data_IF_813053087610
#
_entry.id   IF_813053087610
#
_cell.length_a   1.000
_cell.length_b   1.000
_cell.length_c   1.000
_cell.angle_alpha   90.00
_cell.angle_beta   90.00
_cell.angle_gamma   90.00
#
_symmetry.space_group_name_H-M   'P 1'
#
loop_
_entity.id
_entity.type
_entity.pdbx_description
1 polymer ?
#
# COMPACT_ATOMS: atom_id res chain seq x y z
N UNK A 1 -9.15 18.12 -54.51
CA UNK A 1 -8.31 16.54 -54.54
C UNK A 1 -8.56 16.47 -53.06
N UNK A 2 -9.71 14.53 -53.60
CA UNK A 2 -10.15 14.23 -52.39
C UNK A 2 -9.20 13.27 -51.52
N UNK A 3 -8.65 13.39 -50.19
CA UNK A 3 -8.13 12.96 -49.75
C UNK A 3 -8.67 11.34 -49.52
N UNK A 4 -8.79 10.42 -49.59
CA UNK A 4 -9.29 9.23 -48.77
C UNK A 4 -8.95 9.03 -47.64
N UNK A 5 -10.15 8.58 -47.24
CA UNK A 5 -9.75 8.95 -45.47
C UNK A 5 -8.48 7.85 -45.00
N UNK A 6 -7.83 8.86 -43.81
CA UNK A 6 -6.34 7.90 -43.23
C UNK A 6 -6.84 6.47 -42.88
N UNK A 7 -8.13 6.08 -42.79
CA UNK A 7 -8.36 4.89 -42.29
C UNK A 7 -8.25 3.59 -43.45
N UNK A 8 -8.35 3.65 -44.04
CA UNK A 8 -7.89 2.88 -45.41
C UNK A 8 -6.82 2.43 -46.02
N UNK A 9 -5.60 3.02 -45.27
CA UNK A 9 -4.25 2.69 -45.60
C UNK A 9 -3.73 1.74 -44.09
N UNK A 10 -4.24 1.56 -42.98
CA UNK A 10 -3.70 1.09 -42.28
C UNK A 10 -4.28 -0.28 -42.41
N UNK A 11 -2.81 -1.34 -42.54
CA UNK A 11 -3.41 -2.98 -42.32
C UNK A 11 -3.69 -3.84 -41.51
N UNK A 12 -3.67 -2.87 -39.72
CA UNK A 12 -4.34 -3.15 -38.79
C UNK A 12 -4.29 -2.53 -37.67
N UNK A 13 -5.35 -2.80 -37.09
CA UNK A 13 -5.38 -1.85 -35.58
C UNK A 13 -5.19 -2.54 -34.76
N UNK A 14 -4.61 -2.23 -33.91
CA UNK A 14 -4.38 -2.68 -32.34
C UNK A 14 -5.17 -2.01 -31.55
N UNK A 15 -6.51 -2.67 -30.25
CA UNK A 15 -6.73 -2.16 -29.96
C UNK A 15 -6.43 -2.71 -27.98
N UNK A 16 -5.79 -1.56 -27.62
CA UNK A 16 -5.16 -2.14 -26.03
C UNK A 16 -6.14 -1.65 -25.15
N UNK A 17 -5.67 -2.19 -23.78
CA UNK A 17 -6.25 -1.57 -22.43
C UNK A 17 -5.31 -2.02 -21.42
N UNK A 18 -6.06 -1.61 -20.11
CA UNK A 18 -5.02 -1.64 -18.93
C UNK A 18 -5.08 -3.08 -18.54
N UNK A 19 -4.25 -3.38 -17.23
CA UNK A 19 -4.18 -5.14 -16.44
C UNK A 19 -5.94 -5.28 -16.34
N UNK A 20 -6.12 -6.48 -16.39
CA UNK A 20 -7.66 -6.93 -15.87
C UNK A 20 -7.84 -7.28 -14.36
N UNK A 21 -6.34 -8.14 -14.06
CA UNK A 21 -6.42 -8.36 -12.65
C UNK A 21 -5.21 -7.87 -12.06
N UNK A 22 -4.89 -7.81 -10.65
CA UNK A 22 -3.76 -7.39 -10.08
C UNK A 22 -2.63 -7.92 -10.15
N UNK A 23 -2.57 -9.34 -10.42
CA UNK A 23 -1.47 -10.21 -10.57
C UNK A 23 -0.59 -9.93 -12.47
N UNK A 24 -1.13 -9.15 -12.87
CA UNK A 24 -0.63 -8.98 -14.02
C UNK A 24 -0.27 -7.29 -13.71
N UNK A 25 -0.58 -6.65 -13.33
CA UNK A 25 0.17 -5.47 -13.17
C UNK A 25 0.87 -5.84 -11.72
N UNK A 26 1.18 -6.21 -10.92
CA UNK A 26 2.41 -7.03 -10.05
C UNK A 26 3.27 -7.44 -11.04
N UNK A 27 3.03 -8.08 -11.69
CA UNK A 27 4.22 -8.29 -12.40
C UNK A 27 4.94 -7.20 -13.78
N UNK A 28 4.13 -6.35 -13.98
CA UNK A 28 4.40 -5.34 -14.64
C UNK A 28 5.05 -4.27 -13.10
N UNK A 29 4.64 -4.03 -12.77
CA UNK A 29 5.75 -3.47 -11.43
C UNK A 29 6.89 -4.37 -11.10
N UNK A 30 6.87 -5.96 -10.66
CA UNK A 30 8.10 -6.01 -10.97
C UNK A 30 9.52 -5.98 -11.83
N UNK A 31 8.81 -5.94 -13.05
CA UNK A 31 9.38 -5.92 -14.86
C UNK A 31 9.85 -4.33 -14.65
N UNK A 32 8.94 -3.66 -14.33
CA UNK A 32 9.58 -2.27 -15.28
C UNK A 32 9.72 -1.02 -13.68
N UNK A 33 9.69 -1.67 -12.63
CA UNK A 33 10.52 -0.86 -11.37
C UNK A 33 11.85 -0.69 -11.71
N UNK A 34 12.49 0.42 -11.06
CA UNK A 34 13.96 0.70 -10.89
C UNK A 34 14.52 -0.28 -9.27
N UNK A 35 15.08 -1.08 -9.52
CA UNK A 35 15.70 -2.14 -8.60
C UNK A 35 16.53 -0.94 -7.34
N UNK A 36 15.96 -0.58 -6.30
CA UNK A 36 16.88 0.23 -5.64
C UNK A 36 17.53 -0.77 -4.39
N UNK A 37 18.98 -0.66 -5.24
CA UNK A 37 20.40 -1.06 -3.71
C UNK A 37 21.10 0.07 -3.80
N UNK A 38 20.65 -0.33 -2.52
CA UNK A 38 21.65 0.32 -1.64
C UNK A 38 22.81 -0.45 -0.53
N UNK A 39 23.97 -0.42 -0.79
CA UNK A 39 25.12 -0.87 -0.08
C UNK A 39 25.60 -0.70 1.36
N UNK A 40 24.79 -1.95 1.70
CA UNK A 40 24.68 -2.35 3.33
C UNK A 40 23.27 -2.42 3.88
N UNK A 41 21.81 -2.39 3.09
CA UNK A 41 21.25 -2.35 3.46
C UNK A 41 20.37 -3.56 2.23
N UNK A 42 19.53 -4.36 2.90
CA UNK A 42 18.51 -5.53 2.57
C UNK A 42 17.21 -5.14 2.73
N UNK A 43 16.90 -4.77 1.39
CA UNK A 43 15.57 -4.41 1.18
C UNK A 43 14.77 -5.92 0.74
N UNK A 44 13.47 -6.13 1.61
CA UNK A 44 12.72 -7.03 1.11
C UNK A 44 11.49 -6.53 1.56
N UNK A 45 10.58 -6.45 0.12
CA UNK A 45 9.50 -5.98 -0.13
C UNK A 45 8.64 -7.58 0.22
N UNK A 46 7.39 -7.06 1.43
CA UNK A 46 6.04 -8.37 1.37
C UNK A 46 5.44 -8.19 0.12
N UNK A 47 5.13 -9.05 -0.06
CA UNK A 47 4.33 -9.74 -1.09
C UNK A 47 2.67 -8.66 -1.40
N UNK A 48 2.31 -8.60 -0.67
CA UNK A 48 1.30 -7.97 0.06
C UNK A 48 1.07 -6.05 -0.31
N UNK A 49 2.44 -5.59 -0.32
CA UNK A 49 2.65 -4.62 -0.86
C UNK A 49 2.65 -3.94 -2.29
N UNK A 50 3.04 -4.50 -3.23
CA UNK A 50 3.12 -4.17 -4.03
C UNK A 50 1.33 -4.74 -4.56
N UNK A 51 0.65 -5.63 -4.29
CA UNK A 51 -0.76 -5.64 -4.15
C UNK A 51 -1.27 -4.42 -3.96
N UNK A 52 -1.23 -3.98 -2.63
CA UNK A 52 -1.79 -2.83 -2.36
C UNK A 52 -1.45 -1.53 -3.31
N UNK A 53 -0.24 -1.80 -4.14
CA UNK A 53 -0.12 -0.50 -4.80
C UNK A 53 -0.90 -0.51 -6.55
N UNK A 54 -0.93 -1.88 -6.82
CA UNK A 54 -1.31 -2.31 -8.02
C UNK A 54 -3.20 -2.25 -7.10
N UNK A 55 -3.86 -2.58 -6.61
CA UNK A 55 -4.82 -2.20 -5.81
C UNK A 55 -5.76 -1.04 -5.76
N UNK A 56 -4.48 0.15 -5.76
CA UNK A 56 -4.75 1.55 -5.48
C UNK A 56 -5.17 1.91 -7.13
N UNK A 57 -4.29 1.58 -8.29
CA UNK A 57 -4.86 2.09 -9.50
C UNK A 57 -5.95 1.45 -9.63
N UNK A 58 -5.71 0.16 -9.50
CA UNK A 58 -7.45 -0.61 -10.31
C UNK A 58 -8.49 -0.38 -9.40
N UNK A 59 -8.76 0.65 -8.17
CA UNK A 59 -9.46 1.35 -7.75
C UNK A 59 -9.80 2.55 -8.42
N UNK A 60 -8.15 3.54 -8.69
CA UNK A 60 -8.39 4.62 -9.55
C UNK A 60 -9.18 4.77 -11.06
N UNK A 61 -8.98 3.68 -11.46
CA UNK A 61 -9.51 3.02 -13.05
C UNK A 61 -11.25 2.82 -12.80
N UNK A 62 -11.66 2.85 -11.40
CA UNK A 62 -13.37 3.09 -11.45
C UNK A 62 -13.86 3.98 -10.65
N UNK A 63 -12.86 4.87 -10.40
CA UNK A 63 -13.44 5.99 -9.01
C UNK A 63 -14.04 6.75 -10.26
N UNK A 64 -15.40 7.38 -9.50
CA UNK A 64 -15.87 8.41 -10.14
C UNK A 64 -15.28 10.14 -10.01
N UNK A 65 -14.30 9.83 -9.11
CA UNK A 65 -13.47 10.78 -8.42
C UNK A 65 -12.02 11.33 -9.63
N UNK A 66 -11.59 10.07 -10.07
CA UNK A 66 -11.38 10.60 -11.09
C UNK A 66 -11.17 10.35 -12.73
N UNK A 67 -10.70 11.28 -13.42
CA UNK A 67 -11.20 11.62 -15.04
C UNK A 67 -10.60 10.49 -15.90
N UNK A 68 -11.70 9.63 -16.29
CA UNK A 68 -11.94 8.47 -16.59
C UNK A 68 -11.48 8.58 -18.44
N UNK A 69 -11.22 9.62 -19.30
CA UNK A 69 -10.93 10.19 -20.02
C UNK A 69 -9.17 10.29 -20.31
N UNK A 70 -8.89 10.67 -19.30
CA UNK A 70 -7.17 10.40 -19.13
C UNK A 70 -6.93 8.99 -18.90
N UNK A 71 -7.90 8.60 -18.33
CA UNK A 71 -7.35 6.91 -17.22
C UNK A 71 -6.05 7.15 -16.78
N UNK A 72 -5.87 5.85 -16.25
CA UNK A 72 -4.43 5.43 -15.54
C UNK A 72 -3.57 4.47 -15.85
N UNK A 73 -2.74 5.17 -15.64
CA UNK A 73 -1.65 4.51 -16.23
C UNK A 73 -1.00 2.91 -15.44
N UNK A 74 -0.70 2.69 -15.94
CA UNK A 74 0.76 1.40 -15.11
C UNK A 74 1.59 1.67 -14.62
N UNK A 75 2.29 3.29 -15.57
CA UNK A 75 3.29 3.57 -14.59
C UNK A 75 2.76 5.09 -13.51
N UNK A 76 1.73 5.00 -13.01
CA UNK A 76 1.16 4.87 -11.40
C UNK A 76 1.47 4.29 -10.66
N UNK A 77 1.17 3.00 -10.66
CA UNK A 77 1.97 1.90 -10.07
C UNK A 77 3.52 1.50 -9.62
N UNK A 78 3.69 1.74 -11.11
CA UNK A 78 5.36 1.30 -11.21
C UNK A 78 6.32 2.65 -10.23
N UNK A 79 5.65 3.85 -10.08
CA UNK A 79 6.23 5.22 -9.33
C UNK A 79 6.15 4.87 -8.38
N UNK A 80 4.50 4.42 -7.94
CA UNK A 80 3.80 4.43 -6.40
C UNK A 80 4.47 3.41 -5.54
N UNK A 81 4.85 2.36 -6.25
CA UNK A 81 6.06 1.59 -5.77
C UNK A 81 7.11 1.18 -5.48
N UNK A 82 7.95 2.14 -6.67
CA UNK A 82 9.21 3.23 -6.73
C UNK A 82 9.34 4.01 -5.24
N UNK A 83 8.48 4.91 -4.82
CA UNK A 83 8.49 5.81 -4.21
C UNK A 83 8.00 5.45 -2.86
N UNK A 84 7.17 4.00 -2.77
CA UNK A 84 7.00 3.41 -1.51
C UNK A 84 8.28 2.70 -0.65
N UNK A 85 8.92 2.23 -1.86
CA UNK A 85 10.69 1.63 -1.28
C UNK A 85 11.92 2.24 -1.07
N UNK A 86 11.20 3.61 -1.68
CA UNK A 86 12.24 4.35 -1.42
C UNK A 86 12.13 5.00 -0.10
N UNK A 87 10.73 5.21 0.15
CA UNK A 87 10.56 5.96 1.86
C UNK A 87 10.73 4.96 2.98
N UNK A 88 10.57 3.37 2.43
CA UNK A 88 10.85 2.44 3.23
C UNK A 88 12.68 2.62 3.74
N UNK A 89 13.27 2.86 2.70
CA UNK A 89 14.78 2.85 2.67
C UNK A 89 15.12 4.36 3.33
N UNK A 90 14.85 5.16 3.22
CA UNK A 90 14.50 6.63 3.85
C UNK A 90 14.74 6.14 4.98
N UNK A 91 13.47 5.49 5.69
CA UNK A 91 13.30 5.59 6.98
C UNK A 91 14.15 5.04 8.13
N UNK A 92 14.59 3.45 7.17
CA UNK A 92 15.76 2.59 7.43
C UNK A 92 17.00 3.27 8.05
N UNK A 93 17.37 4.43 6.69
CA UNK A 93 18.46 5.11 7.12
C UNK A 93 18.52 5.94 8.10
N UNK A 94 17.63 6.92 8.03
CA UNK A 94 17.43 7.62 9.56
C UNK A 94 17.24 6.79 10.72
N UNK A 95 16.68 5.86 10.62
CA UNK A 95 16.59 4.89 12.23
C UNK A 95 17.93 3.84 12.05
N UNK A 96 19.29 4.21 11.33
CA UNK A 96 20.21 3.27 11.58
C UNK A 96 19.66 1.77 11.39
N UNK A 97 18.82 1.26 10.54
CA UNK A 97 18.34 -0.05 10.21
C UNK A 97 18.63 -0.82 9.17
N UNK A 98 19.68 -1.82 8.90
CA UNK A 98 19.73 -2.43 7.53
C UNK A 98 19.10 -3.08 7.21
N UNK A 99 18.32 -3.95 7.61
CA UNK A 99 16.83 -4.51 7.32
C UNK A 99 15.83 -3.55 7.08
N UNK A 100 14.98 -3.42 5.61
CA UNK A 100 14.17 -2.78 5.24
C UNK A 100 13.09 -3.35 4.65
N UNK A 101 12.07 -2.88 4.89
CA UNK A 101 10.59 -3.56 4.42
C UNK A 101 9.97 -2.45 4.57
N UNK A 102 9.39 -2.15 3.27
CA UNK A 102 7.97 -1.10 3.91
C UNK A 102 6.98 -1.26 4.37
N UNK A 103 6.29 -0.28 5.10
CA UNK A 103 5.03 -0.98 5.93
C UNK A 103 3.93 0.11 5.46
N UNK A 104 2.86 0.30 6.35
CA UNK A 104 1.47 0.75 5.96
C UNK A 104 2.16 2.39 5.98
N UNK A 105 2.53 2.47 6.80
CA UNK A 105 3.34 4.01 7.26
C UNK A 105 4.30 4.39 6.16
N UNK A 106 5.00 3.79 4.94
CA UNK A 106 5.41 4.32 3.97
C UNK A 106 4.46 4.43 2.54
N UNK A 107 3.15 4.33 3.03
CA UNK A 107 2.32 4.46 1.85
C UNK A 107 1.94 6.15 1.96
N UNK A 108 2.32 6.81 2.59
CA UNK A 108 1.77 8.09 2.58
C UNK A 108 2.97 8.93 1.57
N UNK A 109 3.63 8.25 1.25
CA UNK A 109 4.67 8.56 -0.07
C UNK A 109 4.65 8.59 -1.45
N UNK A 110 3.51 7.89 -1.80
CA UNK A 110 2.87 7.47 -2.89
C UNK A 110 1.59 8.75 -3.52
N UNK A 111 1.57 9.37 -2.26
CA UNK A 111 0.57 10.86 -3.03
C UNK A 111 0.97 11.68 -4.10
N UNK A 112 2.41 11.71 -3.61
CA UNK A 112 2.79 12.58 -4.49
C UNK A 112 3.01 12.03 -5.93
N UNK A 113 3.31 10.80 -6.10
CA UNK A 113 3.17 10.09 -7.42
C UNK A 113 2.07 10.10 -8.01
N UNK A 114 0.97 10.05 -7.38
CA UNK A 114 -0.45 9.87 -7.42
C UNK A 114 -1.12 11.54 -8.18
N UNK A 115 -0.76 12.39 -7.37
CA UNK A 115 -0.87 13.52 -7.70
C UNK A 115 -0.37 14.12 -8.80
N UNK A 116 1.06 13.78 -9.32
CA UNK A 116 1.63 13.84 -10.47
C UNK A 116 1.00 13.10 -11.27
N UNK A 117 -0.12 11.58 -11.79
CA UNK A 117 0.25 10.56 -12.62
C UNK A 117 -1.26 10.58 -13.04
N UNK A 118 -2.59 10.97 -11.43
CA UNK A 118 -3.76 10.83 -11.68
C UNK A 118 -4.66 12.36 -12.18
N UNK A 119 -5.22 12.17 -13.13
CA UNK A 119 -6.06 13.59 -13.43
C UNK A 119 -7.60 13.26 -13.17
N UNK A 120 -7.62 14.29 -12.21
CA UNK A 120 -9.19 13.79 -11.07
C UNK A 120 -10.39 14.81 -11.38
N UNK A 121 -11.45 14.47 -11.47
CA UNK A 121 -12.78 14.85 -11.85
C UNK A 121 -12.71 16.78 -11.61
N UNK A 122 -12.91 17.62 -12.52
CA UNK A 122 -12.88 19.00 -11.38
C UNK A 122 -13.86 19.50 -10.33
N UNK A 123 -14.56 18.47 -10.53
CA UNK A 123 -15.38 18.99 -9.31
C UNK A 123 -14.78 18.04 -7.99
N UNK A 124 -13.86 17.66 -7.85
CA UNK A 124 -12.99 17.44 -6.46
C UNK A 124 -11.79 18.50 -6.91
N UNK A 125 -11.38 19.35 -7.02
CA UNK A 125 -9.93 20.36 -7.35
C UNK A 125 -10.29 20.82 -5.56
N UNK A 126 -9.05 20.65 -5.07
CA UNK A 126 -8.96 21.02 -3.71
C UNK A 126 -9.33 20.14 -2.80
N UNK A 127 -10.24 18.86 -3.70
CA UNK A 127 -10.39 17.33 -2.54
C UNK A 127 -9.44 16.30 -2.76
N UNK A 128 -8.66 16.39 -4.09
CA UNK A 128 -7.33 15.52 -4.37
C UNK A 128 -7.18 14.60 -3.35
N UNK A 129 -6.49 14.76 -2.39
CA UNK A 129 -5.95 14.67 -1.02
C UNK A 129 -6.31 13.85 -0.16
N UNK A 130 -8.36 13.74 -0.26
CA UNK A 130 -8.89 13.35 0.09
C UNK A 130 -9.35 11.70 -0.39
N UNK A 131 -9.57 11.86 -1.97
CA UNK A 131 -9.32 10.97 -2.91
C UNK A 131 -8.41 9.88 -2.96
N UNK A 132 -7.73 10.37 -2.75
CA UNK A 132 -6.23 9.53 -2.75
C UNK A 132 -6.16 8.82 -1.36
N UNK A 133 -6.51 9.47 -0.43
CA UNK A 133 -6.65 8.96 1.05
C UNK A 133 -7.92 7.33 1.00
N UNK A 134 -8.77 7.63 0.49
CA UNK A 134 -9.77 6.80 0.14
C UNK A 134 -9.12 5.66 -0.60
N UNK A 135 -8.85 6.24 -1.56
CA UNK A 135 -8.26 5.10 -2.60
C UNK A 135 -7.00 4.06 -2.12
N UNK A 136 -6.23 4.53 -0.87
CA UNK A 136 -5.18 4.03 0.10
C UNK A 136 -5.37 2.96 0.47
N UNK A 137 -6.74 3.52 1.69
CA UNK A 137 -7.51 2.86 2.63
C UNK A 137 -8.46 1.59 1.75
N UNK A 138 -9.14 1.97 0.69
CA UNK A 138 -9.95 0.99 0.31
C UNK A 138 -9.09 0.04 -0.79
N UNK A 139 -7.65 0.44 -1.00
CA UNK A 139 -6.65 -0.92 -1.36
C UNK A 139 -6.25 -1.21 -0.34
N UNK A 140 -5.82 -1.24 1.29
CA UNK A 140 -5.29 -1.55 1.89
C UNK A 140 -6.62 -2.73 2.36
N UNK A 141 -7.60 -2.66 3.26
CA UNK A 141 -9.04 -3.24 3.23
C UNK A 141 -9.18 -4.64 2.25
N UNK A 142 -9.32 -3.88 1.12
CA UNK A 142 -9.19 -4.90 -0.27
C UNK A 142 -8.15 -5.99 0.31
N UNK A 143 -6.93 -5.78 0.36
CA UNK A 143 -6.12 -6.77 0.34
C UNK A 143 -6.08 -7.44 1.88
N UNK A 144 -6.32 -7.17 2.60
CA UNK A 144 -6.55 -7.52 3.75
C UNK A 144 -7.81 -8.41 4.08
N UNK A 145 -9.00 -8.79 3.56
CA UNK A 145 -9.91 -9.04 3.71
C UNK A 145 -9.76 -10.46 2.44
N UNK A 146 -8.76 -10.29 1.36
CA UNK A 146 -8.14 -11.16 1.11
C UNK A 146 -7.28 -12.47 1.75
N UNK A 147 -6.20 -11.97 2.34
CA UNK A 147 -5.17 -12.75 2.87
C UNK A 147 -5.72 -12.99 4.71
N UNK A 148 -6.37 -11.98 5.20
CA UNK A 148 -6.45 -12.62 7.00
C UNK A 148 -8.06 -12.78 7.17
N UNK A 149 -8.73 -13.51 7.94
CA UNK A 149 -9.22 -13.91 8.52
C UNK A 149 -10.30 -13.22 9.38
N UNK A 150 -10.92 -12.35 9.79
CA UNK A 150 -11.63 -11.46 11.13
C UNK A 150 -11.84 -12.19 12.42
N UNK A 151 -12.02 -13.67 11.47
CA UNK A 151 -12.82 -14.22 12.66
C UNK A 151 -10.78 -15.04 13.70
N UNK A 152 -10.09 -15.27 12.81
CA UNK A 152 -8.83 -15.69 13.33
C UNK A 152 -7.92 -14.49 14.14
N UNK A 153 -8.48 -13.23 13.58
CA UNK A 153 -7.97 -11.90 14.87
C UNK A 153 -8.42 -11.86 16.07
N UNK A 154 -9.54 -12.46 16.28
CA UNK A 154 -10.73 -12.36 17.69
C UNK A 154 -9.47 -12.10 18.56
N UNK A 155 -8.73 -12.98 19.22
CA UNK A 155 -7.22 -12.50 20.12
C UNK A 155 -7.07 -11.30 20.59
N UNK A 156 -6.48 -10.65 19.06
CA UNK A 156 -6.01 -9.33 18.94
C UNK A 156 -7.02 -8.66 19.35
N UNK A 157 -8.37 -8.40 18.61
CA UNK A 157 -9.28 -7.80 19.21
C UNK A 157 -9.98 -7.71 20.68
N UNK A 158 -9.69 -8.55 21.41
CA UNK A 158 -10.22 -9.16 22.75
C UNK A 158 -8.88 -8.45 23.54
N UNK A 159 -7.97 -8.63 23.31
CA UNK A 159 -6.69 -7.81 24.19
C UNK A 159 -6.84 -6.31 23.62
N UNK A 160 -6.94 -5.69 22.76
CA UNK A 160 -7.38 -4.09 22.49
C UNK A 160 -8.54 -3.56 23.23
N UNK A 161 -9.56 -4.43 23.35
CA UNK A 161 -11.14 -4.11 24.02
C UNK A 161 -10.82 -4.43 25.74
N UNK A 162 -9.09 -4.55 26.46
CA UNK A 162 -9.23 -5.14 27.49
C UNK A 162 -8.33 -3.74 27.89
N UNK A 163 -8.16 -2.66 27.24
CA UNK A 163 -7.06 -1.73 27.14
C UNK A 163 -5.84 -1.20 26.63
N UNK A 164 -5.21 -2.48 25.68
CA UNK A 164 -4.04 -2.20 25.00
C UNK A 164 -4.48 -1.02 23.86
N UNK A 165 -3.33 -0.40 23.96
CA UNK A 165 -2.81 0.41 22.94
C UNK A 165 -1.44 0.09 22.42
N UNK A 166 -1.51 0.68 21.04
CA UNK A 166 -0.23 0.20 20.58
C UNK A 166 -0.33 1.36 19.03
N UNK A 167 1.22 2.10 19.63
CA UNK A 167 1.57 3.51 18.52
C UNK A 167 2.73 2.47 17.34
N UNK A 168 2.14 3.22 16.22
CA UNK A 168 2.88 2.71 15.38
C UNK A 168 3.52 4.10 13.78
N UNK A 169 4.58 3.92 13.41
CA UNK A 169 4.90 4.73 12.37
C UNK A 169 5.88 4.93 11.85
N UNK A 170 6.70 6.06 10.96
CA UNK A 170 8.03 5.96 10.46
C UNK A 170 8.96 6.28 11.69
N UNK A 171 8.29 6.84 12.53
CA UNK A 171 9.11 7.09 13.74
C UNK A 171 9.76 5.95 14.73
N UNK A 172 9.16 4.66 14.78
CA UNK A 172 9.12 3.34 15.34
C UNK A 172 10.06 2.74 14.89
N UNK A 173 11.14 2.21 15.87
CA UNK A 173 12.47 1.27 15.89
C UNK A 173 11.63 -0.30 15.25
N UNK A 174 12.73 -0.90 14.47
CA UNK A 174 11.62 -2.66 14.44
C UNK A 174 11.93 -3.25 16.15
N UNK A 175 13.22 -2.59 16.88
CA UNK A 175 12.62 -3.33 18.07
C UNK A 175 10.86 -3.15 18.78
N UNK A 176 10.85 -2.01 18.40
CA UNK A 176 9.22 -1.90 19.20
C UNK A 176 8.37 -2.60 18.54
N UNK A 177 8.25 -2.84 17.19
CA UNK A 177 7.49 -4.55 16.66
C UNK A 177 8.00 -5.37 17.27
N UNK A 178 9.30 -5.80 17.12
CA UNK A 178 9.61 -7.18 18.25
C UNK A 178 8.89 -7.32 19.31
N UNK A 179 8.80 -5.88 20.29
CA UNK A 179 7.98 -6.12 21.80
C UNK A 179 6.97 -6.30 21.43
N UNK A 180 5.99 -5.56 20.46
CA UNK A 180 4.65 -5.51 20.47
C UNK A 180 4.01 -7.17 20.25
N UNK A 181 4.89 -7.90 19.68
CA UNK A 181 4.80 -9.44 19.13
C UNK A 181 5.18 -10.11 20.35
N UNK A 182 5.66 -9.85 21.44
CA UNK A 182 6.10 -10.32 22.80
C UNK A 182 5.16 -9.90 24.12
N UNK A 183 4.77 -8.65 23.98
CA UNK A 183 3.20 -8.21 24.72
C UNK A 183 2.01 -8.12 24.43
N UNK A 184 1.46 -8.42 23.14
CA UNK A 184 0.39 -7.90 22.51
C UNK A 184 -0.51 -9.90 22.49
N UNK A 185 -1.26 -10.06 23.07
CA UNK A 185 -1.42 -11.47 22.82
C UNK A 185 -2.34 -11.53 21.61
N UNK A 186 -2.04 -12.69 20.96
CA UNK A 186 -2.92 -13.27 19.49
C UNK A 186 -2.17 -12.46 18.31
N UNK A 187 -1.46 -11.51 18.45
CA UNK A 187 -0.32 -10.47 17.45
C UNK A 187 0.39 -10.86 16.41
N UNK A 188 1.06 -12.23 17.47
CA UNK A 188 1.70 -13.47 16.39
C UNK A 188 1.37 -14.26 15.47
N UNK A 189 0.17 -14.23 16.15
CA UNK A 189 -0.90 -15.41 15.15
C UNK A 189 -1.37 -14.55 14.37
N UNK A 190 -1.99 -13.46 14.06
CA UNK A 190 -2.12 -12.69 13.36
C UNK A 190 -1.25 -12.44 11.65
N UNK A 191 0.24 -11.82 12.80
CA UNK A 191 0.74 -12.05 11.93
C UNK A 191 1.57 -12.89 10.52
N UNK A 192 1.46 -14.25 10.92
CA UNK A 192 1.68 -15.24 10.68
C UNK A 192 0.35 -15.53 10.03
N UNK A 193 -0.79 -14.95 9.63
CA UNK A 193 -1.58 -14.71 8.43
C UNK A 193 -0.75 -14.43 7.38
N UNK A 194 -0.15 -13.04 7.62
CA UNK A 194 0.39 -12.62 6.23
C UNK A 194 1.81 -13.20 5.92
N UNK A 195 3.01 -13.49 6.77
CA UNK A 195 4.02 -13.62 6.22
C UNK A 195 4.50 -14.68 7.41
N UNK A 196 5.32 -16.01 6.90
CA UNK A 196 6.10 -16.31 7.75
C UNK A 196 7.17 -16.18 7.69
N UNK A 197 7.89 -15.23 7.11
CA UNK A 197 9.11 -14.27 7.68
C UNK A 197 9.85 -14.09 8.53
N UNK A 198 10.67 -14.03 9.08
CA UNK A 198 11.50 -13.66 10.28
C UNK A 198 12.59 -12.66 10.41
N UNK A 199 12.56 -11.89 9.45
CA UNK A 199 12.92 -10.71 9.21
C UNK A 199 12.17 -9.51 9.84
N UNK A 200 12.63 -8.57 10.81
CA UNK A 200 12.05 -7.91 11.96
C UNK A 200 10.91 -6.64 10.88
N UNK A 201 12.21 -6.38 10.01
CA UNK A 201 11.48 -5.71 8.72
C UNK A 201 9.98 -5.90 8.33
N UNK A 202 10.05 -7.41 7.76
CA UNK A 202 8.93 -7.50 7.45
C UNK A 202 7.92 -8.04 8.38
N UNK A 203 8.35 -8.51 9.56
CA UNK A 203 7.10 -8.20 10.71
C UNK A 203 6.88 -7.54 11.00
N UNK A 204 7.47 -6.29 11.18
CA UNK A 204 6.87 -4.82 11.18
C UNK A 204 6.00 -4.19 10.43
N UNK A 205 6.49 -4.30 9.30
CA UNK A 205 5.16 -4.17 8.32
C UNK A 205 4.14 -5.12 8.19
N UNK A 206 4.25 -6.19 8.50
CA UNK A 206 2.69 -7.09 8.88
C UNK A 206 2.43 -6.76 10.01
N UNK A 207 2.82 -6.40 10.70
CA UNK A 207 1.92 -5.66 12.59
C UNK A 207 1.81 -4.17 12.10
N UNK A 208 1.95 -3.23 11.38
CA UNK A 208 1.27 -2.22 10.94
C UNK A 208 0.04 -2.95 9.77
N UNK A 209 -0.09 -3.76 9.20
CA UNK A 209 -0.85 -4.42 7.77
C UNK A 209 -2.09 -4.91 8.76
N UNK A 210 -1.62 -5.89 10.12
CA UNK A 210 -2.96 -6.03 10.75
C UNK A 210 -3.66 -5.07 11.30
N UNK A 211 -2.78 -4.44 11.96
CA UNK A 211 -3.69 -3.30 12.64
C UNK A 211 -4.47 -2.36 12.11
N UNK A 212 -3.88 -1.75 10.68
CA UNK A 212 -4.93 -0.87 10.15
C UNK A 212 -5.90 -2.08 9.42
N UNK A 213 -5.62 -3.06 8.93
CA UNK A 213 -6.84 -3.67 8.51
C UNK A 213 -7.94 -4.00 9.12
N UNK A 214 -7.74 -4.38 10.58
CA UNK A 214 -8.55 -4.07 12.03
C UNK A 214 -9.46 -2.61 11.70
N UNK A 215 -8.70 -1.88 11.80
CA UNK A 215 -8.84 -0.64 12.15
C UNK A 215 -10.08 -0.50 10.76
N UNK A 216 -9.25 -0.34 9.93
CA UNK A 216 -10.61 -0.19 8.42
C UNK A 216 -11.96 -1.10 8.32
N UNK A 217 -11.73 -2.54 9.03
CA UNK A 217 -12.65 -3.18 9.21
C UNK A 217 -13.60 -3.24 10.26
N UNK A 218 -13.42 -1.79 11.16
CA UNK A 218 -14.18 -1.23 12.39
C UNK A 218 -13.94 -1.82 13.18
N UNK A 219 -12.68 -2.94 13.70
CA UNK A 219 -12.83 -4.15 14.70
C UNK A 219 -11.51 -2.84 15.85
N UNK A 220 -10.92 -1.82 15.62
CA UNK A 220 -10.17 -0.97 16.07
C UNK A 220 -9.93 0.14 15.85
N UNK A 221 -9.81 1.50 16.83
CA UNK A 221 -10.05 2.64 16.15
C UNK A 221 -8.80 2.99 16.39
N UNK A 222 -8.14 4.30 15.51
CA UNK A 222 -6.95 4.67 15.27
C UNK A 222 -7.16 6.25 15.19
N UNK A 223 -6.23 6.62 16.30
CA UNK A 223 -6.04 8.14 15.96
C UNK A 223 -4.40 8.64 15.22
N UNK A 224 -4.68 9.28 14.30
CA UNK A 224 -3.28 9.75 13.76
C UNK A 224 -3.01 11.30 14.09
N UNK A 225 -1.45 11.36 13.97
CA UNK A 225 -1.25 12.50 14.32
C UNK A 225 0.47 12.55 13.71
N UNK A 226 0.68 13.41 13.31
CA UNK A 226 2.31 13.65 12.24
C UNK A 226 2.98 12.11 11.96
N UNK A 227 2.30 11.44 11.39
CA UNK A 227 3.05 10.15 10.97
C UNK A 227 3.05 9.26 11.85
N UNK A 228 2.81 8.86 13.17
CA UNK A 228 1.73 8.21 13.83
C UNK A 228 0.76 7.87 14.01
N UNK A 229 0.43 6.55 14.39
CA UNK A 229 -0.76 6.15 14.89
C UNK A 229 -1.01 5.00 15.51
N UNK A 230 -1.66 5.50 16.63
CA UNK A 230 -1.80 4.93 17.84
C UNK A 230 -3.26 3.84 17.47
N UNK A 231 -3.59 2.75 17.95
CA UNK A 231 -4.28 1.38 17.67
C UNK A 231 -4.98 1.68 19.04
N UNK A 232 -6.41 1.16 19.18
CA UNK A 232 -7.07 1.11 20.47
C UNK A 232 -7.99 0.55 20.02
N UNK A 233 -9.09 -0.29 21.22
CA UNK A 233 -10.05 -0.79 21.20
C UNK A 233 -11.48 0.36 21.10
#
# INVERSE_FOLDING_TARGET
RIITPLKDRYGSQIRTHYPRNVEDEMGIIEQESAKITATGYNVTVPDYMPEIIAEVTRLARRSPDVNQRSGVSVRASVADYEALVSNALRRAISMGEHEVAPRISDLSAIRATLEGKVEFETVEDGREDQVIERLIQGAIVAVFNRRCSISDLEPVTTEFKAGTSVDTGEAMPLSHYQDLLKQVEGLPQAVAQVTQDTNPAVQAAAVEFVLEGLHLNKRLNKDAVSGQARYRG
#
